data_IF_049644945151
#
_entry.id   IF_049644945151
#
_cell.length_a   1.000
_cell.length_b   1.000
_cell.length_c   1.000
_cell.angle_alpha   90.00
_cell.angle_beta   90.00
_cell.angle_gamma   90.00
#
_symmetry.space_group_name_H-M   'P 1'
#
loop_
_entity.id
_entity.type
_entity.pdbx_description
1 polymer ?
#
# COMPACT_ATOMS: atom_id res chain seq x y z
N UNK A 1 10.07 5.02 -15.21
CA UNK A 1 9.92 3.86 -13.35
C UNK A 1 9.16 4.77 -12.95
N UNK A 2 7.73 3.93 -12.80
CA UNK A 2 6.93 4.48 -11.85
C UNK A 2 7.21 4.15 -10.28
N UNK A 3 6.31 5.35 -9.48
CA UNK A 3 6.45 4.97 -8.35
C UNK A 3 4.91 5.12 -7.59
N UNK A 4 5.18 3.76 -6.84
CA UNK A 4 4.36 3.30 -6.18
C UNK A 4 4.07 3.75 -4.47
N UNK A 5 3.09 4.61 -4.07
CA UNK A 5 2.89 4.77 -2.81
C UNK A 5 1.96 4.19 -2.50
N UNK A 6 1.84 3.14 -1.51
CA UNK A 6 1.56 2.36 -0.88
C UNK A 6 0.95 2.69 1.06
N UNK A 7 0.12 3.36 1.38
CA UNK A 7 -0.33 3.75 2.93
C UNK A 7 -0.92 2.36 3.12
N UNK A 8 -0.64 2.17 4.55
CA UNK A 8 -1.02 0.71 4.79
C UNK A 8 -1.15 1.63 6.45
N UNK A 9 -2.67 1.63 6.88
CA UNK A 9 -3.30 2.25 8.09
C UNK A 9 -2.34 1.61 9.08
N UNK A 10 -2.27 1.77 10.05
CA UNK A 10 -1.89 1.63 11.45
C UNK A 10 -3.22 1.37 12.36
N UNK A 11 -3.49 -0.31 12.36
CA UNK A 11 -5.14 -0.14 12.99
C UNK A 11 -4.58 -0.03 14.86
N UNK A 12 -5.04 0.78 15.57
CA UNK A 12 -5.07 0.61 16.78
C UNK A 12 -6.49 0.05 17.30
N UNK A 13 -6.54 -1.54 18.20
CA UNK A 13 -7.57 -1.69 18.47
C UNK A 13 -7.81 -1.69 20.03
N UNK A 14 -8.93 -0.72 20.09
CA UNK A 14 -9.80 -0.40 21.48
C UNK A 14 -11.19 -0.12 20.84
N UNK A 15 -12.16 -1.13 21.05
CA UNK A 15 -13.82 -0.97 21.43
C UNK A 15 -14.46 -1.27 20.18
N UNK A 16 -15.17 -1.84 19.54
CA UNK A 16 -16.35 -2.25 18.90
C UNK A 16 -17.13 -1.20 18.85
N UNK A 17 -16.63 -0.53 17.01
CA UNK A 17 -17.07 0.22 15.91
C UNK A 17 -16.79 0.32 15.12
N UNK A 18 -16.27 -0.14 13.82
CA UNK A 18 -15.67 -0.19 13.00
C UNK A 18 -15.95 0.68 12.01
N UNK A 19 -15.64 2.23 11.64
CA UNK A 19 -15.54 3.05 10.47
C UNK A 19 -14.22 2.94 9.92
N UNK A 20 -13.99 2.33 8.66
CA UNK A 20 -12.82 2.46 7.60
C UNK A 20 -12.80 4.28 7.55
N UNK A 21 -11.75 5.13 8.49
CA UNK A 21 -11.72 6.34 7.96
C UNK A 21 -11.10 6.97 7.10
N UNK A 22 -9.62 5.78 6.69
CA UNK A 22 -9.23 5.81 5.77
C UNK A 22 -9.37 6.23 3.96
N UNK A 23 -10.70 6.06 4.07
CA UNK A 23 -11.61 6.49 2.69
C UNK A 23 -11.03 7.76 2.09
N UNK A 24 -11.55 8.47 3.33
CA UNK A 24 -10.59 10.13 3.53
C UNK A 24 -9.56 9.99 3.21
N UNK A 25 -8.67 9.53 3.63
CA UNK A 25 -6.89 9.62 3.19
C UNK A 25 -7.00 9.36 1.93
N UNK A 26 -7.45 7.46 1.54
CA UNK A 26 -6.94 7.34 0.46
C UNK A 26 -7.61 8.52 -0.86
N UNK A 27 -9.10 9.00 -0.29
CA UNK A 27 -9.93 10.15 -1.58
C UNK A 27 -8.81 11.59 -1.52
N UNK A 28 -7.97 12.05 -0.46
CA UNK A 28 -7.73 13.71 -0.26
C UNK A 28 -6.50 13.00 -1.20
N UNK A 29 -5.18 11.89 -1.19
CA UNK A 29 -4.41 11.80 -1.68
C UNK A 29 -4.70 12.19 -3.24
N UNK A 30 -5.86 12.03 -4.13
CA UNK A 30 -6.27 11.98 -5.40
C UNK A 30 -5.71 14.01 -5.69
N UNK A 31 -5.64 14.97 -4.90
CA UNK A 31 -5.15 16.22 -4.76
C UNK A 31 -3.77 16.58 -5.37
N UNK A 32 -2.48 15.03 -5.57
CA UNK A 32 -1.60 15.18 -5.66
C UNK A 32 -1.49 14.51 -7.27
N UNK A 33 -1.11 15.05 -8.75
CA UNK A 33 -0.57 14.68 -9.72
C UNK A 33 0.18 13.37 -9.54
N UNK A 34 0.02 12.59 -9.91
CA UNK A 34 0.79 10.93 -10.30
C UNK A 34 0.53 10.01 -9.17
N UNK A 35 -0.85 10.34 -8.02
CA UNK A 35 -1.07 9.14 -7.02
C UNK A 35 -1.54 8.34 -7.26
N UNK A 36 -1.76 6.81 -7.56
CA UNK A 36 -3.24 6.03 -7.57
C UNK A 36 -3.52 5.43 -5.97
N UNK A 37 -3.69 6.13 -5.34
CA UNK A 37 -4.77 5.37 -3.87
C UNK A 37 -5.17 4.18 -4.26
N UNK A 38 -5.25 3.32 -3.90
CA UNK A 38 -5.33 1.60 -3.92
C UNK A 38 -6.10 1.24 -1.97
N UNK A 39 -7.33 0.92 -1.79
CA UNK A 39 -7.41 1.22 -0.57
C UNK A 39 -7.89 -0.78 -0.61
N UNK A 40 -6.93 -1.74 0.38
CA UNK A 40 -7.25 -2.86 0.15
C UNK A 40 -8.14 -3.06 1.44
N UNK A 41 -8.43 -4.19 1.11
CA UNK A 41 -9.96 -4.77 2.28
C UNK A 41 -9.49 -5.78 2.75
N UNK A 42 -7.87 -5.39 3.28
CA UNK A 42 -7.14 -6.58 4.16
C UNK A 42 -7.67 -6.30 5.83
N UNK A 43 -8.81 -7.03 6.23
CA UNK A 43 -9.12 -7.43 7.64
C UNK A 43 -8.68 -8.73 7.92
N UNK A 44 -7.80 -8.61 9.04
CA UNK A 44 -7.03 -9.60 9.60
C UNK A 44 -5.87 -9.49 10.03
N UNK A 45 -5.95 -9.19 11.53
CA UNK A 45 -4.99 -9.80 12.62
C UNK A 45 -3.74 -10.60 12.09
N UNK A 46 -3.06 -9.75 11.25
CA UNK A 46 -1.62 -10.40 10.68
C UNK A 46 -0.85 -9.37 11.30
N UNK A 47 0.57 -9.82 11.92
CA UNK A 47 1.82 -9.34 12.75
C UNK A 47 2.14 -8.25 11.84
N UNK A 48 2.63 -7.04 11.88
CA UNK A 48 2.97 -5.91 11.40
C UNK A 48 4.02 -6.20 10.23
N UNK A 49 4.55 -7.48 10.29
CA UNK A 49 5.79 -7.73 8.88
C UNK A 49 5.26 -8.21 8.20
N UNK A 50 3.95 -9.35 8.44
CA UNK A 50 3.97 -10.15 7.71
C UNK A 50 2.84 -9.46 6.34
N UNK A 51 1.59 -8.46 7.30
CA UNK A 51 0.62 -7.77 6.86
C UNK A 51 1.43 -7.04 5.70
N UNK A 52 2.57 -6.34 5.50
CA UNK A 52 3.09 -5.10 5.09
C UNK A 52 3.57 -5.90 3.89
N UNK A 53 4.19 -7.61 3.78
CA UNK A 53 4.83 -7.75 2.20
C UNK A 53 3.43 -8.02 1.84
N UNK A 54 2.04 -8.53 1.92
CA UNK A 54 0.74 -9.04 1.22
C UNK A 54 0.37 -7.37 0.50
N UNK A 55 0.27 -6.30 1.54
CA UNK A 55 0.03 -5.29 1.06
C UNK A 55 0.57 -4.38 -0.16
N UNK A 56 2.37 -4.99 0.06
CA UNK A 56 2.81 -4.71 -1.18
C UNK A 56 2.65 -5.69 -2.31
N UNK A 57 2.44 -6.78 -2.35
CA UNK A 57 2.01 -7.27 -3.42
C UNK A 57 1.05 -7.16 -4.04
N UNK A 58 -0.21 -7.24 -3.38
CA UNK A 58 -1.53 -6.49 -3.74
C UNK A 58 -1.13 -5.10 -4.81
N UNK A 59 -0.68 -4.21 -4.08
CA UNK A 59 -0.44 -2.90 -4.58
C UNK A 59 0.46 -3.35 -6.49
N UNK A 60 1.35 -4.13 -6.17
CA UNK A 60 1.90 -4.50 -7.65
C UNK A 60 0.92 -5.37 -8.09
N UNK A 61 0.12 -6.29 -8.32
CA UNK A 61 -1.26 -6.81 -8.53
C UNK A 61 -1.86 -5.46 -9.08
N UNK A 62 -2.06 -4.68 -8.65
CA UNK A 62 -3.17 -3.96 -9.14
C UNK A 62 -2.45 -2.87 -10.25
N UNK A 63 -1.09 -2.50 -9.56
CA UNK A 63 -0.23 -1.80 -10.85
C UNK A 63 -0.35 -2.88 -12.62
N UNK A 64 -0.25 -4.39 -12.38
CA UNK A 64 0.18 -4.97 -13.39
C UNK A 64 -0.94 -5.20 -14.00
N UNK A 65 -2.49 -5.49 -13.03
CA UNK A 65 -3.34 -5.21 -13.88
C UNK A 65 -4.06 -3.85 -14.38
N UNK A 66 -3.64 -2.77 -14.07
CA UNK A 66 -3.68 -1.50 -14.54
C UNK A 66 -2.81 -0.97 -15.64
N UNK A 67 -1.69 -1.83 -16.28
CA UNK A 67 -0.68 -2.07 -16.86
C UNK A 67 0.49 -0.85 -17.13
N UNK A 68 0.26 -0.52 -15.30
CA UNK A 68 1.51 0.51 -14.94
C UNK A 68 2.61 -0.01 -14.71
N UNK A 69 2.97 -1.12 -14.39
CA UNK A 69 4.32 -2.25 -14.87
C UNK A 69 3.70 -3.05 -15.55
N UNK A 70 5.10 -4.18 -15.74
CA UNK A 70 5.14 -5.47 -16.56
C UNK A 70 6.67 -6.53 -15.68
N UNK A 71 6.14 -7.63 -15.47
CA UNK A 71 7.06 -8.41 -15.29
C UNK A 71 8.79 -7.82 -15.93
N UNK A 72 9.71 -7.52 -14.78
CA UNK A 72 11.11 -7.27 -15.27
C UNK A 72 11.67 -5.75 -15.14
N UNK A 73 10.17 -5.28 -14.87
CA UNK A 73 10.38 -3.38 -14.31
C UNK A 73 11.33 -3.60 -13.10
N UNK A 74 11.46 -2.08 -12.75
CA UNK A 74 12.35 -1.90 -11.33
C UNK A 74 10.90 -1.04 -11.15
N UNK A 75 10.53 -1.53 -9.38
CA UNK A 75 9.45 -0.45 -8.77
C UNK A 75 10.41 0.08 -7.81
N UNK A 76 10.15 1.36 -7.25
CA UNK A 76 10.28 1.79 -5.70
C UNK A 76 9.61 1.69 -4.88
N UNK A 77 9.38 1.18 -3.73
CA UNK A 77 8.39 0.59 -2.38
C UNK A 77 8.90 1.69 -1.57
N UNK A 78 8.10 2.35 -0.96
CA UNK A 78 7.97 3.01 0.09
C UNK A 78 6.75 2.50 1.04
N UNK A 79 7.54 2.02 2.28
CA UNK A 79 6.51 1.72 3.22
C UNK A 79 7.01 1.93 4.33
N UNK A 80 6.47 1.74 5.55
CA UNK A 80 6.34 2.08 7.00
C UNK A 80 6.46 0.64 7.68
N UNK A 81 7.60 0.48 8.00
CA UNK A 81 7.89 -0.72 9.10
C UNK A 81 8.26 -0.54 10.44
N UNK A 82 7.22 -0.37 11.06
CA UNK A 82 7.49 -0.08 12.84
C UNK A 82 7.40 1.41 13.07
N UNK A 83 8.32 2.29 12.95
CA UNK A 83 8.57 3.63 13.45
C UNK A 83 9.30 4.12 12.22
N UNK A 84 9.98 3.29 11.38
CA UNK A 84 11.09 3.29 10.34
C UNK A 84 10.28 3.39 8.90
N UNK A 85 10.54 4.75 8.31
CA UNK A 85 10.50 4.53 6.19
C UNK A 85 11.23 4.00 6.04
N UNK A 86 10.95 2.66 5.23
CA UNK A 86 12.19 2.13 4.47
C UNK A 86 11.42 2.35 2.50
N UNK A 87 13.09 2.10 2.33
CA UNK A 87 12.68 2.41 0.73
C UNK A 87 13.79 1.10 -0.30
N UNK A 88 12.69 0.40 -1.13
CA UNK A 88 13.63 -0.76 -1.91
C UNK A 88 13.03 -0.57 -2.94
N UNK A 89 13.99 -0.93 -4.08
CA UNK A 89 14.03 -1.06 -5.66
C UNK A 89 13.76 -2.61 -5.11
N UNK A 90 12.50 -2.97 -6.16
CA UNK A 90 11.65 -4.21 -6.28
C UNK A 90 12.13 -4.61 -7.58
N UNK A 91 12.12 -5.74 -8.18
CA UNK A 91 11.76 -6.13 -9.61
C UNK A 91 10.88 -6.52 -9.95
N UNK A 92 9.36 -6.60 -10.85
CA UNK A 92 8.17 -7.03 -10.79
C UNK A 92 8.45 -8.40 -11.49
N UNK A 93 7.77 -9.18 -10.36
CA UNK A 93 7.15 -10.75 -11.12
C UNK A 93 6.35 -10.91 -11.95
#
# INVERSE_FOLDING_TARGET
MPILSVVVPEVATDSFEWSCNDETLARHSLIYRGLVPVLSTACGIASHVESTKETVEMALQHAKAKGLCKPGDSVVVLHKVETATVIKILTVG
#
